data_IF_449704646009
#
_entry.id   IF_449704646009
#
_cell.length_a   1.000
_cell.length_b   1.000
_cell.length_c   1.000
_cell.angle_alpha   90.00
_cell.angle_beta   90.00
_cell.angle_gamma   90.00
#
_symmetry.space_group_name_H-M   'P 1'
#
loop_
_entity.id
_entity.type
_entity.pdbx_description
1 polymer ?
#
# COMPACT_ATOMS: atom_id res chain seq x y z
N UNK A 1 6.01 17.61 11.60
CA UNK A 1 5.19 18.96 12.17
C UNK A 1 6.45 18.97 13.08
N UNK A 2 7.09 18.16 13.93
CA UNK A 2 8.05 18.57 15.39
C UNK A 2 9.42 17.81 14.36
N UNK A 3 10.36 18.63 15.24
CA UNK A 3 12.18 18.21 14.59
C UNK A 3 12.25 17.41 16.33
N UNK A 4 11.65 17.44 17.12
CA UNK A 4 11.92 17.19 18.65
C UNK A 4 10.73 16.95 19.18
N UNK A 5 11.38 16.60 20.61
CA UNK A 5 10.02 16.29 21.33
C UNK A 5 9.90 17.82 22.13
N UNK A 6 10.44 18.79 22.30
CA UNK A 6 10.08 20.07 23.28
C UNK A 6 9.05 20.74 22.32
N UNK A 7 9.43 20.80 20.49
CA UNK A 7 8.62 21.79 19.94
C UNK A 7 7.01 20.60 20.34
N UNK A 8 7.00 19.28 20.27
CA UNK A 8 6.32 18.84 20.22
C UNK A 8 5.22 19.30 21.58
N UNK A 9 5.95 19.18 22.88
CA UNK A 9 5.20 19.54 24.27
C UNK A 9 5.11 20.98 24.25
N UNK A 10 5.50 22.13 23.31
CA UNK A 10 4.99 23.17 23.33
C UNK A 10 4.25 23.37 22.75
N UNK A 11 3.57 22.72 21.60
CA UNK A 11 2.58 22.90 21.07
C UNK A 11 1.05 22.32 21.28
N UNK A 12 1.48 21.19 21.80
CA UNK A 12 0.38 20.42 23.12
C UNK A 12 -0.19 21.88 24.10
N UNK A 13 1.17 22.34 24.85
CA UNK A 13 0.69 23.39 25.50
C UNK A 13 0.01 24.85 25.06
N UNK A 14 0.68 25.25 23.65
CA UNK A 14 -0.02 26.60 23.11
C UNK A 14 -1.01 26.03 22.63
N UNK A 15 -1.14 25.01 21.74
CA UNK A 15 -2.28 24.78 20.95
C UNK A 15 -3.72 24.30 22.06
N UNK A 16 -3.45 23.91 23.36
CA UNK A 16 -4.55 24.09 24.12
C UNK A 16 -4.84 22.10 23.72
N UNK A 17 -4.26 21.35 23.40
CA UNK A 17 -4.51 20.10 22.87
C UNK A 17 -5.21 19.04 24.12
N UNK A 18 -6.01 18.49 23.89
CA UNK A 18 -7.12 18.29 24.95
C UNK A 18 -6.52 16.55 25.12
N UNK A 19 -5.99 15.51 23.94
CA UNK A 19 -6.22 14.48 23.85
C UNK A 19 -4.75 14.17 22.61
N UNK A 20 -3.96 12.99 23.27
CA UNK A 20 -2.40 12.63 22.88
C UNK A 20 -2.93 11.15 21.92
N UNK A 21 -3.30 10.93 20.64
CA UNK A 21 -3.86 9.67 19.74
C UNK A 21 -2.18 8.70 19.40
N UNK A 22 -2.05 8.00 20.07
CA UNK A 22 -0.76 7.21 19.97
C UNK A 22 -1.02 5.99 18.91
N UNK A 23 -0.60 5.98 17.74
CA UNK A 23 -0.94 5.13 16.56
C UNK A 23 0.14 3.64 16.60
N UNK A 24 -0.12 2.76 16.24
CA UNK A 24 1.03 1.84 16.24
C UNK A 24 0.48 0.22 14.77
N UNK A 25 1.21 0.43 14.34
CA UNK A 25 1.04 -0.66 12.93
C UNK A 25 0.69 -2.02 13.04
N UNK A 26 -0.37 -2.58 13.37
CA UNK A 26 -0.18 -4.27 13.55
C UNK A 26 0.35 -5.04 12.20
N UNK A 27 0.62 -6.61 12.54
CA UNK A 27 1.22 -6.75 11.37
C UNK A 27 0.58 -7.03 10.37
N UNK A 28 -1.25 -7.09 9.96
CA UNK A 28 -1.49 -6.98 8.54
C UNK A 28 -1.36 -5.78 7.92
N UNK A 29 -1.27 -4.62 8.92
CA UNK A 29 -0.86 -3.52 8.13
C UNK A 29 -2.22 -2.50 8.50
N UNK A 30 -2.82 -2.60 9.70
CA UNK A 30 -4.03 -1.69 10.44
C UNK A 30 -3.47 -0.43 11.47
N UNK A 31 -3.68 0.45 11.70
CA UNK A 31 -3.47 0.86 12.67
C UNK A 31 -4.53 0.79 13.78
N UNK A 32 -3.66 0.85 15.05
CA UNK A 32 -3.99 0.22 16.43
C UNK A 32 -3.92 1.84 17.31
N UNK A 33 -4.54 2.04 18.25
CA UNK A 33 -4.38 3.20 18.82
C UNK A 33 -4.32 3.31 20.44
N UNK A 34 -4.27 4.18 21.29
CA UNK A 34 -4.56 4.36 22.06
C UNK A 34 -4.59 6.23 22.81
N UNK A 35 -5.47 6.33 23.38
CA UNK A 35 -5.86 8.26 23.18
C UNK A 35 -5.44 8.31 25.14
N UNK A 36 -4.73 9.64 24.97
CA UNK A 36 -4.26 9.75 26.51
C UNK A 36 -4.53 11.29 27.07
N UNK A 37 -5.40 11.40 27.87
CA UNK A 37 -5.79 13.09 28.30
C UNK A 37 -4.08 13.67 28.71
N UNK A 38 -4.28 14.81 27.83
CA UNK A 38 -3.21 15.48 28.13
C UNK A 38 -3.00 16.75 29.16
N UNK A 39 -2.15 16.69 29.91
CA UNK A 39 -1.95 17.61 30.65
C UNK A 39 -1.44 17.18 32.20
N UNK A 40 -0.99 15.93 32.30
CA UNK A 40 -0.61 14.43 33.39
C UNK A 40 1.06 14.34 33.18
N UNK A 41 1.36 13.89 32.32
CA UNK A 41 2.55 13.05 31.85
C UNK A 41 2.84 12.96 30.03
N UNK A 42 2.47 14.34 29.78
CA UNK A 42 2.86 14.32 28.63
C UNK A 42 4.17 14.05 28.16
N UNK A 43 5.52 14.66 28.73
CA UNK A 43 6.56 14.16 28.73
C UNK A 43 7.39 12.97 28.79
N UNK A 44 6.23 12.39 29.67
CA UNK A 44 7.06 10.91 30.38
C UNK A 44 6.37 9.82 28.63
N UNK A 45 5.26 10.31 28.32
CA UNK A 45 4.92 9.58 27.22
C UNK A 45 6.17 9.60 26.38
N UNK A 46 6.37 11.34 26.13
CA UNK A 46 7.33 11.17 24.76
C UNK A 46 8.66 10.42 25.25
N UNK A 47 9.55 10.27 26.61
CA UNK A 47 10.71 9.77 27.21
C UNK A 47 10.44 8.44 27.26
N UNK A 48 9.51 7.83 28.45
CA UNK A 48 9.73 6.32 29.16
C UNK A 48 8.40 5.81 28.04
N UNK A 49 7.60 6.67 27.10
CA UNK A 49 6.72 5.62 26.53
C UNK A 49 5.80 5.29 26.94
N UNK A 50 4.32 4.03 26.37
CA UNK A 50 3.57 3.62 27.37
C UNK A 50 3.25 2.32 27.20
N UNK A 51 3.31 1.56 28.43
CA UNK A 51 2.52 0.14 27.96
C UNK A 51 1.66 -0.33 27.54
N UNK A 52 1.32 -1.27 26.21
CA UNK A 52 0.33 -1.83 25.92
C UNK A 52 0.73 -3.20 25.57
N UNK A 53 -0.54 -3.88 25.80
CA UNK A 53 -0.33 -5.56 24.99
C UNK A 53 -0.50 -5.86 23.60
N UNK A 54 0.24 -6.23 22.98
CA UNK A 54 0.43 -6.80 21.59
C UNK A 54 -0.66 -8.18 21.46
N UNK A 55 -1.34 -8.73 22.22
CA UNK A 55 -2.21 -9.71 22.06
C UNK A 55 -3.40 -9.83 21.59
N UNK A 56 -3.58 -8.52 21.17
CA UNK A 56 -5.00 -7.66 19.88
C UNK A 56 -4.53 -7.57 18.85
N UNK A 57 -3.09 -8.05 18.56
CA UNK A 57 -2.64 -7.62 17.34
C UNK A 57 -2.57 -8.63 16.85
N UNK A 58 -3.14 -9.06 15.81
CA UNK A 58 -2.91 -10.23 15.13
C UNK A 58 -1.29 -10.35 14.42
N UNK A 59 -1.17 -11.77 14.40
CA UNK A 59 0.12 -11.60 14.04
C UNK A 59 1.27 -12.03 15.19
N UNK A 60 0.74 -10.70 16.01
CA UNK A 60 1.76 -10.44 17.04
C UNK A 60 1.08 -11.69 18.44
N UNK A 61 0.12 -12.02 18.30
CA UNK A 61 -0.59 -13.05 19.14
C UNK A 61 0.05 -14.22 19.92
N UNK A 62 0.39 -15.08 19.09
CA UNK A 62 1.08 -16.33 19.31
C UNK A 62 2.19 -16.09 19.63
N UNK A 63 3.00 -15.20 20.07
CA UNK A 63 4.42 -15.15 20.99
C UNK A 63 3.85 -14.66 22.17
N UNK A 64 5.14 -15.10 22.91
CA UNK A 64 5.39 -14.74 24.22
C UNK A 64 5.71 -13.38 24.53
N UNK A 65 4.75 -12.57 23.64
CA UNK A 65 5.05 -11.49 24.08
C UNK A 65 4.10 -10.58 25.43
N UNK A 66 4.70 -10.71 26.40
CA UNK A 66 4.66 -10.15 27.59
C UNK A 66 4.10 -8.74 27.26
N UNK A 67 4.41 -7.85 28.43
CA UNK A 67 4.00 -6.54 28.55
C UNK A 67 5.29 -5.75 27.28
N UNK A 68 4.47 -4.63 26.93
CA UNK A 68 5.21 -4.07 25.43
C UNK A 68 5.31 -2.50 26.45
N UNK A 69 6.57 -1.99 25.63
CA UNK A 69 6.26 -0.26 25.13
C UNK A 69 5.99 -0.13 24.22
N UNK A 70 5.22 1.03 23.48
CA UNK A 70 5.32 2.10 22.59
C UNK A 70 5.81 3.58 22.90
N UNK A 71 6.45 4.05 21.81
CA UNK A 71 7.09 5.18 22.32
C UNK A 71 6.49 6.17 20.97
N UNK A 72 6.32 7.21 21.14
CA UNK A 72 6.14 7.88 19.97
C UNK A 72 7.28 8.92 19.14
N UNK A 73 7.25 8.80 17.63
CA UNK A 73 8.37 9.25 17.12
C UNK A 73 7.57 10.76 17.07
N UNK A 74 8.40 11.85 17.35
CA UNK A 74 7.57 13.52 17.52
C UNK A 74 7.57 13.99 16.25
N UNK A 75 8.22 13.19 15.40
CA UNK A 75 8.38 13.96 13.46
C UNK A 75 7.23 13.62 13.05
N UNK A 76 6.76 12.54 13.49
CA UNK A 76 5.34 12.23 12.60
C UNK A 76 3.47 12.76 13.43
N UNK A 77 4.09 13.85 14.55
CA UNK A 77 2.58 14.55 14.64
C UNK A 77 2.15 15.14 13.88
N UNK A 78 0.95 14.99 13.80
CA UNK A 78 -0.34 15.59 13.57
C UNK A 78 -1.66 15.81 14.06
N UNK A 79 -2.25 17.27 13.91
CA UNK A 79 -3.48 17.18 14.46
C UNK A 79 -4.40 16.43 13.66
N UNK A 80 -5.84 15.72 14.61
CA UNK A 80 -6.73 15.23 13.99
C UNK A 80 -7.48 15.86 13.58
N UNK A 81 -7.98 16.16 11.72
CA UNK A 81 -8.73 17.05 11.14
C UNK A 81 -10.45 16.36 11.72
N UNK A 82 -10.43 15.39 12.15
CA UNK A 82 -12.18 14.92 12.10
C UNK A 82 -12.51 14.60 13.98
N UNK A 83 -11.61 14.77 15.36
CA UNK A 83 -11.54 14.65 16.17
C UNK A 83 -12.33 16.11 16.51
N UNK A 84 -13.58 15.27 17.55
CA UNK A 84 -14.74 16.64 17.78
C UNK A 84 -13.81 17.39 18.50
N UNK A 85 -13.04 17.14 19.71
CA UNK A 85 -12.12 17.72 20.97
C UNK A 85 -10.57 17.99 20.30
N UNK A 86 -9.57 18.83 20.14
CA UNK A 86 -8.13 18.90 19.81
C UNK A 86 -7.52 17.67 20.13
N UNK A 87 -7.19 17.24 19.48
CA UNK A 87 -6.46 15.71 19.62
C UNK A 87 -4.62 15.82 18.67
N UNK A 88 -3.63 15.14 18.98
CA UNK A 88 -2.48 15.42 18.40
C UNK A 88 -2.05 13.79 18.41
N UNK A 89 -2.35 13.44 17.33
CA UNK A 89 -1.76 12.18 16.77
C UNK A 89 -0.18 12.26 16.41
N UNK A 90 0.37 10.49 16.71
CA UNK A 90 2.10 10.45 16.61
C UNK A 90 1.66 9.15 16.37
N UNK A 91 2.68 8.67 15.71
CA UNK A 91 3.08 7.21 15.08
C UNK A 91 3.91 6.78 15.92
N UNK A 92 4.28 5.44 16.58
CA UNK A 92 5.09 4.61 17.68
C UNK A 92 4.86 3.83 17.28
N UNK A 93 7.08 4.14 17.37
CA UNK A 93 7.60 2.21 17.26
C UNK A 93 7.44 1.79 18.78
N UNK A 94 7.93 0.38 18.34
CA UNK A 94 6.99 -0.58 19.50
C UNK A 94 8.44 -1.51 20.06
N UNK A 95 8.69 -1.25 21.38
CA UNK A 95 9.81 -1.57 22.19
C UNK A 95 9.44 -2.78 23.32
N UNK A 96 10.22 -3.78 23.24
CA UNK A 96 10.29 -4.78 24.17
C UNK A 96 10.84 -4.31 25.52
N UNK A 97 10.53 -5.31 26.83
CA UNK A 97 10.39 -4.40 28.41
C UNK A 97 11.93 -4.36 28.55
N UNK A 98 12.57 -4.79 28.11
CA UNK A 98 14.57 -4.45 27.84
C UNK A 98 14.82 -2.95 27.49
N UNK A 99 13.87 -2.26 26.74
CA UNK A 99 14.22 -1.07 26.07
C UNK A 99 14.60 -1.49 24.37
N UNK A 100 14.86 -2.73 24.18
CA UNK A 100 15.36 -2.81 22.64
C UNK A 100 14.06 -2.60 21.80
N UNK A 101 14.59 -2.30 20.76
CA UNK A 101 12.95 -2.42 19.36
C UNK A 101 12.75 -3.65 19.12
N UNK A 102 11.59 -3.58 19.17
CA UNK A 102 10.69 -4.93 18.99
C UNK A 102 11.02 -5.25 17.09
N UNK A 103 11.60 -6.32 17.18
CA UNK A 103 12.01 -6.69 15.53
C UNK A 103 10.93 -7.37 14.86
N UNK A 104 10.06 -6.99 15.02
CA UNK A 104 8.51 -7.44 14.11
C UNK A 104 7.81 -6.35 14.06
N UNK A 105 8.04 -4.96 14.49
CA UNK A 105 7.57 -3.42 14.40
C UNK A 105 7.81 -3.67 12.89
N UNK A 106 6.90 -3.51 11.71
CA UNK A 106 6.73 -3.01 10.46
C UNK A 106 7.57 -1.62 10.44
N UNK A 107 6.96 -1.37 11.25
CA UNK A 107 8.04 0.51 11.10
C UNK A 107 9.30 0.31 11.44
N UNK A 108 10.01 -0.34 12.57
CA UNK A 108 11.28 -0.52 12.15
C UNK A 108 11.79 -1.70 11.43
N UNK A 109 10.85 -2.35 10.98
CA UNK A 109 11.67 -3.35 9.66
C UNK A 109 11.95 -2.16 8.59
N UNK A 110 11.39 -1.28 8.61
CA UNK A 110 11.48 -0.53 7.33
C UNK A 110 12.63 0.55 7.67
N UNK A 111 12.48 1.03 8.54
CA UNK A 111 13.77 1.41 9.30
C UNK A 111 15.17 0.70 9.30
N UNK A 112 15.32 -0.56 9.56
CA UNK A 112 16.59 -1.30 9.09
C UNK A 112 16.89 -1.81 7.56
N UNK A 113 15.40 -1.42 6.54
CA UNK A 113 16.00 -1.57 5.36
C UNK A 113 16.54 -0.50 4.85
N UNK A 114 16.17 0.79 5.18
CA UNK A 114 17.05 1.99 4.96
C UNK A 114 18.40 2.37 5.69
N UNK A 115 18.59 1.73 6.72
CA UNK A 115 20.28 1.66 7.19
C UNK A 115 20.86 0.79 6.10
N UNK A 116 19.85 -0.41 5.86
CA UNK A 116 20.97 -1.39 4.92
C UNK A 116 21.38 -0.52 3.76
N UNK A 117 20.22 -0.08 3.05
CA UNK A 117 20.44 0.70 1.35
C UNK A 117 21.92 1.62 2.23
N UNK A 118 22.05 2.11 2.75
CA UNK A 118 23.24 3.26 3.48
C UNK A 118 24.09 2.09 3.60
N UNK A 119 24.40 0.99 3.99
CA UNK A 119 25.43 0.25 4.17
C UNK A 119 26.15 -0.32 2.98
N UNK A 120 25.32 -0.74 1.77
CA UNK A 120 25.63 -0.76 0.50
C UNK A 120 26.81 -0.30 -0.25
N UNK A 121 26.84 1.27 0.21
CA UNK A 121 27.77 1.89 -0.72
C UNK A 121 27.47 2.54 -1.91
N UNK A 122 26.02 2.52 -2.04
CA UNK A 122 25.21 3.10 -3.01
C UNK A 122 25.22 4.64 -3.84
N UNK A 123 25.34 5.16 -1.73
CA UNK A 123 25.96 6.46 -1.81
C UNK A 123 24.26 7.26 -1.84
N UNK A 124 23.19 6.93 -1.32
CA UNK A 124 21.94 7.99 -1.56
C UNK A 124 21.17 6.76 -0.48
N UNK A 125 19.68 7.25 -0.73
CA UNK A 125 18.79 6.75 0.06
C UNK A 125 17.24 6.63 -1.12
N UNK A 126 16.45 5.78 -0.53
CA UNK A 126 15.35 5.16 -1.71
C UNK A 126 14.07 6.65 -1.40
N UNK A 127 13.89 7.03 -2.92
CA UNK A 127 12.31 7.77 -2.87
C UNK A 127 11.22 6.89 -3.49
N UNK A 128 10.12 7.07 -2.85
CA UNK A 128 8.94 6.18 -3.12
C UNK A 128 7.60 7.21 -3.28
N UNK A 129 7.10 7.18 -4.43
CA UNK A 129 5.82 7.73 -5.04
C UNK A 129 4.67 6.79 -4.92
N UNK A 130 3.59 6.79 -3.87
CA UNK A 130 2.55 5.85 -4.26
C UNK A 130 1.00 6.59 -4.75
N UNK A 131 1.25 6.02 -6.10
CA UNK A 131 -0.23 5.90 -6.90
C UNK A 131 -1.64 5.33 -5.83
N UNK A 132 -2.21 6.08 -5.12
CA UNK A 132 -3.33 4.87 -4.31
C UNK A 132 -4.71 5.15 -5.20
N UNK A 133 -5.16 3.90 -5.31
CA UNK A 133 -6.95 4.01 -5.83
C UNK A 133 -7.68 3.01 -4.84
N UNK A 134 -8.45 3.98 -4.93
CA UNK A 134 -9.91 3.12 -4.10
C UNK A 134 -11.48 3.58 -4.47
N UNK A 135 -12.16 3.08 -3.94
CA UNK A 135 -13.70 3.35 -4.49
C UNK A 135 -14.26 4.29 -3.48
N UNK A 136 -15.44 4.95 -3.78
CA UNK A 136 -15.91 5.82 -2.85
C UNK A 136 -17.77 5.39 -3.01
N UNK A 137 -17.89 4.85 -2.28
CA UNK A 137 -19.73 4.20 -2.58
C UNK A 137 -20.80 4.65 -1.53
N UNK A 138 -22.19 5.42 -1.69
CA UNK A 138 -23.17 5.79 -1.11
C UNK A 138 -23.20 5.02 0.07
N UNK A 139 -23.73 3.44 -0.31
CA UNK A 139 -24.20 2.68 0.03
C UNK A 139 -23.39 1.30 0.32
N UNK A 140 -22.74 0.82 1.12
CA UNK A 140 -22.83 -1.27 1.42
C UNK A 140 -22.90 -1.78 2.21
N UNK A 141 -23.71 -2.76 1.83
CA UNK A 141 -24.33 -3.83 2.70
C UNK A 141 -23.66 -5.41 2.37
N UNK A 142 -23.24 -6.10 3.10
CA UNK A 142 -22.38 -7.19 3.52
C UNK A 142 -22.62 -8.37 4.41
N UNK A 143 -22.49 -9.32 3.97
CA UNK A 143 -22.64 -10.50 5.19
C UNK A 143 -22.95 -11.96 4.74
N UNK A 144 -21.96 -12.72 5.79
CA UNK A 144 -22.23 -13.91 5.68
C UNK A 144 -22.85 -14.78 6.60
N UNK A 145 -23.71 -15.36 6.72
CA UNK A 145 -24.59 -16.35 8.12
C UNK A 145 -24.65 -17.64 7.31
N UNK A 146 -25.56 -18.51 8.19
CA UNK A 146 -25.81 -19.88 7.59
C UNK A 146 -26.90 -19.90 6.82
N UNK A 147 -27.61 -18.62 6.63
CA UNK A 147 -28.69 -18.50 5.49
C UNK A 147 -27.66 -18.11 3.83
N UNK A 148 -26.82 -17.04 4.32
CA UNK A 148 -26.25 -17.14 2.57
C UNK A 148 -24.55 -16.23 2.75
N UNK A 149 -24.58 -16.12 1.74
CA UNK A 149 -23.59 -15.02 1.43
C UNK A 149 -23.72 -13.58 0.31
N UNK A 150 -24.09 -12.45 0.67
CA UNK A 150 -24.73 -11.56 0.30
C UNK A 150 -23.23 -9.83 0.06
N UNK A 151 -23.21 -9.47 -0.98
CA UNK A 151 -22.46 -7.92 -0.59
C UNK A 151 -23.62 -7.56 -1.93
N UNK A 152 -23.65 -5.87 -1.62
CA UNK A 152 -24.28 -5.22 -2.89
C UNK A 152 -23.70 -3.87 -2.13
N UNK A 153 -23.42 -3.02 -3.08
CA UNK A 153 -22.35 -1.24 -3.05
C UNK A 153 -23.47 -0.69 -4.12
N UNK A 154 -23.53 0.76 -3.72
CA UNK A 154 -24.14 1.68 -4.96
C UNK A 154 -23.47 2.63 -4.61
N UNK A 155 -23.50 3.58 -5.97
CA UNK A 155 -23.07 5.16 -5.74
C UNK A 155 -23.80 5.89 -6.36
N UNK A 156 -23.78 6.81 -6.68
CA UNK A 156 -24.55 8.09 -7.15
C UNK A 156 -24.23 8.19 -8.99
N UNK A 157 -23.31 7.61 -9.13
CA UNK A 157 -22.29 7.12 -10.25
C UNK A 157 -22.96 6.37 -11.12
N UNK A 158 -23.27 5.33 -10.47
CA UNK A 158 -23.84 4.26 -10.99
C UNK A 158 -24.38 4.19 -12.46
N UNK A 159 -23.88 3.33 -13.41
CA UNK A 159 -25.01 3.58 -14.76
C UNK A 159 -26.36 2.54 -14.63
N UNK A 160 -25.94 1.61 -13.66
CA UNK A 160 -27.36 1.07 -13.00
C UNK A 160 -28.19 1.61 -12.60
N UNK A 161 -27.63 2.76 -11.99
CA UNK A 161 -28.79 3.68 -11.37
C UNK A 161 -29.44 4.88 -12.49
N UNK A 162 -29.31 4.63 -13.72
CA UNK A 162 -29.85 5.53 -14.84
C UNK A 162 -31.58 5.44 -14.91
N UNK A 163 -31.71 4.36 -14.53
CA UNK A 163 -33.06 4.27 -14.57
C UNK A 163 -34.50 4.15 -13.40
N UNK A 164 -33.58 4.40 -12.22
CA UNK A 164 -34.11 4.79 -10.84
C UNK A 164 -34.63 6.14 -10.63
N UNK A 165 -35.86 5.65 -10.00
CA UNK A 165 -36.81 6.97 -10.04
C UNK A 165 -35.97 8.17 -9.07
N UNK A 166 -36.21 9.51 -9.80
CA UNK A 166 -35.14 10.51 -8.99
C UNK A 166 -33.99 10.40 -9.54
N UNK A 167 -33.75 9.79 -10.63
CA UNK A 167 -32.06 10.39 -11.76
C UNK A 167 -32.03 11.19 -11.89
N UNK A 168 -31.17 12.19 -11.70
CA UNK A 168 -30.72 13.25 -12.53
C UNK A 168 -30.04 12.93 -14.00
N UNK A 169 -29.92 11.79 -14.26
CA UNK A 169 -28.47 11.75 -15.46
C UNK A 169 -27.45 11.92 -14.81
N UNK A 170 -26.54 12.13 -15.70
CA UNK A 170 -25.00 12.33 -15.71
C UNK A 170 -23.91 10.90 -15.10
N UNK A 171 -24.47 9.75 -14.65
CA UNK A 171 -24.06 9.10 -14.26
C UNK A 171 -23.08 8.39 -15.49
N UNK A 172 -21.87 7.99 -14.64
CA UNK A 172 -20.54 7.08 -15.59
C UNK A 172 -20.80 5.80 -16.26
N UNK A 173 -20.84 6.04 -18.23
CA UNK A 173 -20.84 5.40 -18.62
C UNK A 173 -19.84 3.64 -18.26
N UNK A 174 -20.20 2.47 -18.47
CA UNK A 174 -19.71 1.21 -17.75
C UNK A 174 -18.28 1.56 -18.73
N UNK A 175 -16.91 1.50 -17.41
CA UNK A 175 -15.89 1.14 -17.34
C UNK A 175 -15.18 2.95 -17.95
N UNK A 176 -15.78 3.56 -18.27
CA UNK A 176 -15.21 4.87 -18.84
C UNK A 176 -15.89 6.18 -17.79
N UNK A 177 -14.84 6.15 -16.70
CA UNK A 177 -14.96 7.20 -15.39
C UNK A 177 -13.89 7.96 -15.40
N UNK A 178 -12.44 7.43 -16.34
CA UNK A 178 -11.23 8.05 -16.37
C UNK A 178 -10.80 9.37 -16.77
N UNK A 179 -10.85 10.01 -15.62
CA UNK A 179 -10.51 11.52 -16.12
C UNK A 179 -12.16 12.38 -16.42
N UNK A 180 -12.89 12.01 -15.92
CA UNK A 180 -14.26 12.76 -16.41
C UNK A 180 -14.45 14.18 -15.54
N UNK A 181 -15.16 14.58 -16.62
CA UNK A 181 -15.44 16.10 -16.24
C UNK A 181 -16.52 16.05 -15.42
N UNK A 182 -17.13 17.68 -14.41
CA UNK A 182 -17.99 17.86 -14.10
C UNK A 182 -18.87 18.18 -15.20
N UNK A 183 -21.07 17.95 -15.08
CA UNK A 183 -21.03 17.10 -13.56
C UNK A 183 -21.09 15.47 -13.63
N UNK A 184 -20.79 14.92 -14.59
CA UNK A 184 -20.18 13.50 -14.52
C UNK A 184 -19.44 13.18 -13.58
N UNK A 185 -18.63 13.39 -12.77
CA UNK A 185 -17.62 13.77 -11.87
C UNK A 185 -18.18 14.29 -10.24
N UNK A 186 -18.81 13.21 -9.68
CA UNK A 186 -20.11 13.99 -8.93
C UNK A 186 -19.10 13.89 -7.50
N UNK A 187 -17.66 13.46 -7.46
CA UNK A 187 -17.09 13.19 -6.47
C UNK A 187 -15.73 14.66 -6.21
N UNK A 188 -15.64 14.94 -7.36
CA UNK A 188 -14.54 15.88 -7.71
C UNK A 188 -14.43 17.03 -6.09
N UNK A 189 -15.34 17.46 -5.80
CA UNK A 189 -15.24 18.32 -4.21
C UNK A 189 -14.94 17.46 -3.31
N UNK A 190 -15.50 16.61 -3.40
CA UNK A 190 -14.98 15.51 -1.98
C UNK A 190 -13.25 15.07 -2.32
N UNK A 191 -13.20 14.76 -3.12
CA UNK A 191 -11.25 14.32 -3.52
C UNK A 191 -10.94 15.38 -3.52
N UNK A 192 -10.98 17.05 -3.94
CA UNK A 192 -10.51 17.96 -3.43
C UNK A 192 -10.38 18.37 -1.55
N UNK A 193 -11.66 17.78 -0.75
CA UNK A 193 -11.58 17.79 0.41
C UNK A 193 -10.59 17.27 1.00
N UNK A 194 -10.13 15.88 0.64
CA UNK A 194 -9.59 14.86 0.68
C UNK A 194 -7.75 15.65 0.66
N UNK A 195 -7.53 15.99 -0.06
CA UNK A 195 -6.37 16.07 -0.37
C UNK A 195 -5.59 18.20 0.01
N UNK A 196 -6.95 18.57 0.81
CA UNK A 196 -6.63 19.67 1.89
C UNK A 196 -6.40 18.85 2.91
N UNK A 197 -7.40 18.03 3.39
CA UNK A 197 -6.89 17.15 4.69
C UNK A 197 -5.77 16.27 4.73
N UNK A 198 -5.80 15.83 3.54
CA UNK A 198 -3.99 15.27 3.62
C UNK A 198 -2.68 16.37 3.65
N UNK A 199 -2.77 17.50 2.79
CA UNK A 199 -1.72 18.25 3.09
C UNK A 199 -1.77 18.88 4.85
N UNK A 200 -3.00 18.92 5.39
CA UNK A 200 -3.31 18.90 6.65
C UNK A 200 -2.06 18.41 7.83
N UNK A 201 -2.46 17.49 7.31
CA UNK A 201 -1.66 16.69 8.42
C UNK A 201 0.08 15.99 7.62
N UNK A 202 0.39 17.09 6.79
CA UNK A 202 1.57 16.97 5.99
C UNK A 202 1.88 15.58 5.02
N UNK A 203 1.01 14.81 4.22
CA UNK A 203 1.15 14.43 3.64
C UNK A 203 1.37 15.21 2.28
N UNK A 204 2.32 15.34 1.31
CA UNK A 204 2.63 15.52 0.05
C UNK A 204 1.71 15.13 -0.95
N UNK A 205 0.30 16.10 -1.71
CA UNK A 205 -0.36 15.48 -2.66
C UNK A 205 0.41 16.05 -4.25
N UNK A 206 0.49 15.39 -4.92
CA UNK A 206 0.32 16.03 -6.42
C UNK A 206 -0.80 16.44 -7.63
N UNK A 207 -1.66 15.35 -7.76
CA UNK A 207 -2.93 15.85 -7.94
C UNK A 207 -4.26 14.46 -7.41
N UNK A 208 -5.15 14.36 -8.03
CA UNK A 208 -6.15 13.61 -7.53
C UNK A 208 -6.96 13.61 -8.97
N UNK A 209 -7.60 12.40 -8.79
CA UNK A 209 -8.39 12.07 -10.70
C UNK A 209 -9.69 10.96 -10.17
N UNK A 210 -10.66 11.28 -11.27
CA UNK A 210 -11.41 9.94 -11.33
C UNK A 210 -10.62 9.32 -12.24
N UNK A 211 -10.76 7.71 -11.90
CA UNK A 211 -9.74 6.68 -12.08
C UNK A 211 -11.40 5.88 -12.83
N UNK A 212 -10.46 4.68 -13.67
CA UNK A 212 -11.15 4.50 -15.41
C UNK A 212 -12.60 3.17 -14.21
N UNK A 213 -12.46 2.75 -13.56
CA UNK A 213 -13.57 2.51 -12.85
C UNK A 213 -14.75 3.39 -12.41
N UNK A 214 -16.09 2.43 -13.59
CA UNK A 214 -17.10 3.12 -13.14
C UNK A 214 -18.17 2.41 -12.32
N UNK A 215 -18.83 2.56 -10.84
CA UNK A 215 -19.09 3.86 -10.30
C UNK A 215 -18.07 4.40 -9.39
N UNK A 216 -17.32 5.56 -9.24
CA UNK A 216 -16.95 6.16 -7.55
C UNK A 216 -15.50 5.71 -7.57
N UNK A 217 -14.73 5.02 -8.84
CA UNK A 217 -13.40 4.58 -8.83
C UNK A 217 -12.40 6.32 -8.70
N UNK A 218 -11.91 6.24 -7.60
CA UNK A 218 -10.60 7.56 -7.60
C UNK A 218 -9.10 7.51 -7.63
N UNK A 219 -8.67 7.87 -7.22
CA UNK A 219 -7.25 7.96 -7.75
C UNK A 219 -6.50 9.26 -7.12
N UNK A 220 -5.49 9.41 -5.80
CA UNK A 220 -4.22 10.65 -5.37
C UNK A 220 -3.27 9.74 -5.05
N UNK A 221 -2.22 10.45 -6.00
CA UNK A 221 -1.25 10.50 -6.47
C UNK A 221 -0.21 11.25 -4.98
N UNK A 222 0.40 10.77 -4.11
CA UNK A 222 1.28 11.41 -3.52
C UNK A 222 3.11 11.97 -3.94
N UNK A 223 3.60 12.89 -4.13
CA UNK A 223 4.65 13.01 -3.88
C UNK A 223 5.90 12.65 -3.40
N UNK A 224 6.85 11.89 -3.65
CA UNK A 224 8.09 11.23 -3.31
C UNK A 224 8.53 11.27 -2.01
N UNK A 225 8.59 10.34 -1.04
CA UNK A 225 9.11 10.37 0.44
C UNK A 225 10.36 9.34 0.57
N UNK A 226 10.81 9.58 1.56
CA UNK A 226 11.63 8.55 2.10
C UNK A 226 10.69 7.48 2.53
N UNK A 227 11.34 6.17 2.71
CA UNK A 227 10.75 5.03 2.03
C UNK A 227 9.96 4.68 4.10
N UNK A 228 10.48 4.79 5.28
CA UNK A 228 9.73 4.75 6.55
C UNK A 228 8.46 6.03 6.40
N UNK A 229 9.32 7.39 5.95
CA UNK A 229 7.89 8.49 5.40
C UNK A 229 6.70 7.87 4.82
N UNK A 230 7.27 7.45 3.63
CA UNK A 230 6.25 6.99 2.45
C UNK A 230 4.87 5.78 2.88
N UNK A 231 5.71 5.28 3.80
CA UNK A 231 4.87 3.75 5.15
C UNK A 231 3.76 4.64 6.06
N UNK A 232 4.65 5.88 6.27
CA UNK A 232 3.84 6.53 7.52
C UNK A 232 2.89 7.26 6.62
N UNK A 233 2.67 8.39 5.51
CA UNK A 233 2.25 8.67 4.40
C UNK A 233 0.74 7.53 4.29
N UNK A 234 0.93 6.11 3.78
CA UNK A 234 0.14 5.26 2.92
C UNK A 234 -1.15 5.24 4.15
N UNK A 235 -0.56 5.16 5.72
CA UNK A 235 -1.04 4.67 6.62
C UNK A 235 -2.46 5.82 7.12
N UNK A 236 -1.42 7.46 7.34
CA UNK A 236 -2.44 8.65 6.88
C UNK A 236 -3.29 9.03 5.57
N UNK A 237 -3.10 8.54 4.37
CA UNK A 237 -3.84 8.42 3.39
C UNK A 237 -5.38 7.98 3.84
N UNK A 238 -4.85 6.29 3.89
CA UNK A 238 -6.34 5.43 4.35
C UNK A 238 -7.21 6.24 5.55
N UNK A 239 -6.23 6.79 6.49
CA UNK A 239 -6.83 7.03 7.85
C UNK A 239 -8.04 8.55 7.10
N UNK A 240 -7.05 9.63 6.52
CA UNK A 240 -7.86 10.46 5.91
C UNK A 240 -9.23 10.72 4.56
N UNK A 241 -8.67 9.60 3.87
CA UNK A 241 -9.88 9.23 2.72
C UNK A 241 -10.59 8.82 3.51
N UNK A 242 -10.78 7.24 4.35
CA UNK A 242 -11.78 6.80 4.81
C UNK A 242 -12.91 8.04 5.76
N UNK A 243 -12.30 8.76 6.48
CA UNK A 243 -13.16 9.40 7.28
C UNK A 243 -13.68 11.13 7.01
N UNK A 244 -12.85 11.36 5.97
CA UNK A 244 -13.43 12.39 4.64
C UNK A 244 -14.78 11.70 4.17
N UNK A 245 -14.57 10.65 3.72
CA UNK A 245 -15.53 10.12 2.79
C UNK A 245 -17.22 9.95 4.02
N UNK A 246 -16.60 8.92 4.50
CA UNK A 246 -17.76 9.39 6.25
C UNK A 246 -18.39 10.88 6.74
N UNK A 247 -16.95 11.69 6.86
CA UNK A 247 -17.98 13.08 7.05
C UNK A 247 -19.06 13.57 6.16
N UNK A 248 -18.61 13.05 4.54
CA UNK A 248 -19.03 13.52 3.60
C UNK A 248 -20.23 12.57 3.29
N UNK A 249 -20.54 11.69 4.13
CA UNK A 249 -22.02 10.54 3.82
C UNK A 249 -21.53 9.35 2.81
N UNK A 250 -20.44 9.05 2.78
CA UNK A 250 -19.59 8.08 1.61
C UNK A 250 -19.40 7.03 2.81
N UNK A 251 -18.94 5.89 1.85
CA UNK A 251 -18.29 4.69 2.87
C UNK A 251 -17.04 4.68 1.13
N UNK A 252 -15.59 4.96 1.77
CA UNK A 252 -14.12 4.34 0.95
C UNK A 252 -13.92 3.39 1.40
N UNK A 253 -13.33 2.57 0.16
CA UNK A 253 -12.55 1.00 -0.08
C UNK A 253 -11.68 0.95 -0.42
N UNK A 254 -10.51 0.64 -0.50
CA UNK A 254 -8.80 0.49 -0.86
C UNK A 254 -8.62 -1.30 -1.49
N UNK A 255 -10.20 -2.15 -1.27
CA UNK A 255 -9.89 -3.59 -1.77
C UNK A 255 -10.26 -3.27 -2.84
N UNK A 256 -8.80 -4.41 -3.41
CA UNK A 256 -8.48 -4.66 -4.75
C UNK A 256 -9.26 -4.69 -5.59
N UNK A 257 -10.76 -5.33 -5.77
CA UNK A 257 -11.43 -5.46 -6.65
C UNK A 257 -12.67 -5.93 -5.40
N UNK A 258 -13.43 -4.78 -5.83
CA UNK A 258 -14.87 -4.20 -5.23
C UNK A 258 -15.51 -4.72 -5.62
N UNK A 259 -15.79 -4.43 -7.24
CA UNK A 259 -16.62 -4.49 -8.10
C UNK A 259 -16.41 -5.89 -9.08
N UNK A 260 -16.95 -6.67 -9.26
CA UNK A 260 -17.19 -7.83 -10.63
C UNK A 260 -16.91 -7.17 -11.80
N UNK A 261 -16.13 -7.30 -12.88
CA UNK A 261 -16.33 -6.77 -14.16
C UNK A 261 -16.20 -5.07 -14.13
N UNK A 262 -15.45 -4.45 -13.12
CA UNK A 262 -15.30 -3.16 -13.22
C UNK A 262 -13.46 -3.04 -13.07
N UNK A 263 -12.88 -1.75 -13.13
CA UNK A 263 -11.83 -1.76 -12.60
C UNK A 263 -11.54 -1.93 -11.50
N UNK A 264 -9.93 -2.52 -11.14
CA UNK A 264 -9.79 -3.01 -9.86
C UNK A 264 -8.75 -1.33 -9.09
N UNK A 265 -8.68 -1.72 -7.73
CA UNK A 265 -7.94 -0.89 -7.13
C UNK A 265 -6.27 -1.62 -7.12
N UNK A 266 -5.25 -0.66 -7.90
CA UNK A 266 -4.05 -0.61 -7.27
C UNK A 266 -3.17 0.10 -6.56
N UNK A 267 -2.17 -0.37 -5.96
CA UNK A 267 -1.27 1.08 -5.17
C UNK A 267 0.19 0.70 -6.06
N UNK A 268 0.17 1.79 -7.31
CA UNK A 268 1.69 1.80 -7.93
C UNK A 268 2.44 2.39 -7.28
N UNK A 269 3.61 1.68 -7.23
CA UNK A 269 5.05 2.66 -6.40
C UNK A 269 6.30 2.57 -7.63
N UNK A 270 6.10 4.32 -7.57
CA UNK A 270 7.23 5.06 -8.51
C UNK A 270 8.36 4.82 -7.33
N UNK A 271 9.76 4.45 -7.78
CA UNK A 271 10.89 4.04 -6.56
C UNK A 271 11.83 4.50 -7.63
N UNK A 272 13.19 5.18 -6.58
CA UNK A 272 14.42 5.12 -6.84
C UNK A 272 15.39 5.34 -6.33
N UNK A 273 16.50 5.20 -6.54
CA UNK A 273 17.66 5.72 -5.28
C UNK A 273 18.13 7.11 -5.61
N UNK A 274 18.48 8.33 -4.81
CA UNK A 274 19.18 9.24 -4.94
C UNK A 274 20.33 9.58 -4.04
N UNK A 275 21.05 9.94 -4.43
CA UNK A 275 21.79 11.33 -3.94
C UNK A 275 21.13 12.24 -3.31
N UNK A 276 20.38 12.91 -3.43
CA UNK A 276 19.34 13.95 -3.17
C UNK A 276 19.45 15.56 -4.31
N UNK A 277 20.39 14.95 -4.91
CA UNK A 277 20.63 15.86 -6.77
C UNK A 277 19.92 15.04 -7.95
N UNK A 278 20.27 13.75 -7.39
CA UNK A 278 19.87 13.31 -9.52
C UNK A 278 19.43 11.21 -8.75
N UNK A 279 18.72 10.90 -9.64
CA UNK A 279 18.79 9.65 -9.86
C UNK A 279 19.80 8.95 -9.97
N UNK A 280 20.05 7.87 -8.73
CA UNK A 280 21.67 7.09 -9.06
C UNK A 280 21.09 5.92 -10.01
N UNK A 281 19.86 6.04 -10.93
CA UNK A 281 19.47 4.72 -11.71
C UNK A 281 19.70 5.68 -13.11
N UNK A 282 19.96 7.43 -13.21
CA UNK A 282 19.99 7.66 -14.84
C UNK A 282 21.69 7.24 -15.24
N UNK A 283 20.86 7.23 -16.66
CA UNK A 283 22.12 7.30 -17.86
C UNK A 283 21.10 7.44 -18.79
N UNK A 284 20.98 8.55 -20.00
CA UNK A 284 21.02 8.92 -20.73
C UNK A 284 20.62 8.09 -22.41
N UNK A 285 22.09 6.97 -22.47
CA UNK A 285 21.87 6.04 -22.92
C UNK A 285 21.87 4.51 -22.54
N UNK A 286 21.01 4.38 -21.37
CA UNK A 286 20.85 3.28 -20.86
C UNK A 286 19.63 3.00 -21.36
N UNK A 287 18.95 1.60 -21.47
CA UNK A 287 17.43 1.77 -21.74
C UNK A 287 16.24 2.26 -20.76
N UNK A 288 14.89 2.84 -21.31
CA UNK A 288 14.73 3.44 -20.44
C UNK A 288 15.09 4.66 -19.75
N UNK A 289 16.29 5.68 -20.18
CA UNK A 289 17.31 6.05 -19.31
C UNK A 289 17.70 5.59 -18.19
N UNK A 290 17.88 4.05 -17.65
CA UNK A 290 18.30 3.20 -17.28
C UNK A 290 19.46 3.15 -16.87
N UNK A 291 19.97 2.97 -15.98
CA UNK A 291 21.92 2.57 -15.84
C UNK A 291 21.90 1.19 -15.54
N UNK A 292 22.94 0.02 -15.51
CA UNK A 292 23.05 -1.34 -15.25
C UNK A 292 22.27 -1.30 -13.90
N UNK A 293 22.52 -0.58 -12.82
CA UNK A 293 22.01 -0.72 -11.71
C UNK A 293 20.66 -0.71 -11.45
N UNK A 294 20.40 0.62 -12.35
CA UNK A 294 18.68 0.66 -12.36
C UNK A 294 17.63 -0.55 -13.20
N UNK A 295 18.52 -1.62 -14.00
CA UNK A 295 18.09 -2.58 -14.50
C UNK A 295 18.13 -3.40 -13.62
N UNK A 296 19.20 -3.79 -12.91
CA UNK A 296 19.42 -4.51 -11.84
C UNK A 296 18.44 -4.60 -10.99
N UNK A 297 17.94 -3.49 -10.64
CA UNK A 297 16.97 -3.40 -9.75
C UNK A 297 15.81 -4.01 -9.80
N UNK A 298 15.47 -3.96 -11.42
CA UNK A 298 13.91 -4.73 -12.07
C UNK A 298 14.21 -5.47 -12.13
N UNK A 299 15.60 -6.31 -12.36
CA UNK A 299 16.16 -7.87 -12.22
C UNK A 299 15.60 -8.50 -11.25
N UNK A 300 16.08 -7.64 -9.87
CA UNK A 300 15.56 -8.55 -8.53
C UNK A 300 14.25 -8.17 -8.37
N UNK A 301 13.73 -7.00 -8.58
CA UNK A 301 12.11 -7.16 -7.86
C UNK A 301 11.48 -8.06 -8.78
N UNK A 302 11.48 -8.58 -9.96
CA UNK A 302 10.80 -9.33 -11.09
C UNK A 302 11.09 -11.09 -10.85
N UNK A 303 12.75 -11.35 -10.36
CA UNK A 303 13.50 -12.27 -9.98
C UNK A 303 12.76 -12.59 -8.53
N UNK A 304 11.78 -11.92 -7.62
CA UNK A 304 11.34 -12.35 -6.29
C UNK A 304 10.04 -11.98 -6.04
N UNK A 305 9.07 -11.75 -7.26
CA UNK A 305 7.73 -11.47 -7.60
C UNK A 305 6.81 -12.30 -7.01
N UNK A 306 6.96 -13.50 -6.94
CA UNK A 306 6.48 -15.20 -6.56
C UNK A 306 6.86 -14.64 -4.81
N UNK A 307 7.33 -14.45 -4.83
CA UNK A 307 7.42 -14.01 -3.10
C UNK A 307 6.98 -12.61 -2.37
N UNK A 308 7.40 -11.54 -3.32
CA UNK A 308 7.08 -10.33 -2.38
C UNK A 308 5.66 -9.64 -2.61
N UNK A 309 4.95 -10.80 -3.95
CA UNK A 309 3.56 -10.82 -3.88
C UNK A 309 2.33 -10.83 -2.67
N UNK A 310 2.76 -11.73 -2.21
CA UNK A 310 2.21 -11.92 -0.76
C UNK A 310 2.39 -10.97 0.48
N UNK A 311 3.39 -9.74 0.38
CA UNK A 311 3.38 -8.75 1.17
C UNK A 311 3.26 -7.80 0.43
N UNK A 312 3.16 -7.21 -0.90
CA UNK A 312 2.63 -5.81 -1.53
C UNK A 312 0.88 -6.10 -2.33
N UNK A 313 0.33 -7.64 -1.84
CA UNK A 313 -0.86 -7.93 -2.59
C UNK A 313 -1.07 -9.26 -1.35
N UNK A 314 -1.06 -8.40 -0.23
CA UNK A 314 -1.52 -9.21 1.18
C UNK A 314 -3.14 -10.03 1.37
N UNK A 315 -4.10 -9.63 0.43
CA UNK A 315 -5.32 -10.19 0.90
C UNK A 315 -5.68 -11.19 -0.49
N UNK A 316 -6.33 -12.26 0.03
CA UNK A 316 -7.29 -12.82 -1.09
C UNK A 316 -8.09 -12.35 -1.73
N UNK A 317 -8.87 -11.17 -1.81
CA UNK A 317 -9.24 -10.30 -2.52
C UNK A 317 -8.35 -9.79 -3.73
N UNK A 318 -7.06 -9.41 -3.36
CA UNK A 318 -5.60 -9.23 -4.56
C UNK A 318 -5.62 -9.90 -5.63
N UNK A 319 -5.86 -11.15 -5.40
CA UNK A 319 -5.88 -12.71 -6.57
C UNK A 319 -7.18 -12.35 -7.82
N UNK A 320 -8.16 -11.92 -6.82
CA UNK A 320 -9.10 -11.25 -8.16
C UNK A 320 -9.05 -10.25 -9.12
N UNK A 321 -7.96 -9.41 -8.43
CA UNK A 321 -7.65 -8.67 -9.34
C UNK A 321 -6.66 -8.89 -10.09
N UNK A 322 -5.56 -9.64 -9.55
CA UNK A 322 -4.37 -9.92 -10.28
C UNK A 322 -4.75 -11.14 -11.04
N UNK A 323 -5.78 -11.91 -11.26
CA UNK A 323 -6.48 -12.87 -12.06
C UNK A 323 -6.99 -12.45 -14.23
N UNK A 324 -6.57 -11.61 -14.31
CA UNK A 324 -6.17 -11.27 -15.71
C UNK A 324 -7.70 -10.31 -15.82
N UNK A 325 -8.18 -9.34 -15.13
CA UNK A 325 -9.27 -8.68 -15.33
C UNK A 325 -8.43 -7.68 -15.33
N UNK A 326 -8.71 -6.68 -16.51
CA UNK A 326 -8.78 -5.69 -17.01
C UNK A 326 -7.23 -5.18 -16.38
N UNK A 327 -6.77 -3.81 -16.21
CA UNK A 327 -5.64 -3.28 -16.30
C UNK A 327 -4.61 -3.66 -15.34
N UNK A 328 -4.63 -4.36 -14.75
CA UNK A 328 -4.09 -4.60 -13.79
C UNK A 328 -2.96 -5.79 -14.23
N UNK A 329 -1.25 -5.65 -14.39
CA UNK A 329 -0.58 -6.74 -14.68
C UNK A 329 -0.54 -7.48 -13.52
N UNK A 330 -0.61 -9.04 -14.34
CA UNK A 330 -0.65 -10.50 -14.07
C UNK A 330 0.80 -11.21 -14.40
N UNK A 331 1.20 -10.27 -15.84
CA UNK A 331 2.28 -11.14 -16.39
C UNK A 331 3.88 -10.61 -15.85
N UNK A 332 4.63 -11.20 -15.35
CA UNK A 332 6.17 -10.73 -15.02
C UNK A 332 7.05 -10.42 -15.97
N UNK A 333 6.92 -8.59 -16.49
CA UNK A 333 7.82 -8.21 -17.55
C UNK A 333 8.18 -7.01 -17.33
N UNK A 334 9.06 -6.47 -18.36
CA UNK A 334 9.32 -4.94 -17.67
C UNK A 334 9.48 -4.18 -19.11
N UNK A 335 8.49 -3.01 -19.23
CA UNK A 335 8.78 -2.19 -20.35
C UNK A 335 8.84 -0.89 -20.44
N UNK A 336 9.17 0.50 -21.19
CA UNK A 336 8.71 1.29 -21.43
C UNK A 336 7.68 1.97 -21.52
N UNK A 337 6.60 2.81 -20.88
CA UNK A 337 5.62 3.00 -21.22
C UNK A 337 4.34 2.24 -21.30
N UNK A 338 4.86 0.99 -21.13
CA UNK A 338 3.85 -0.26 -21.16
C UNK A 338 2.96 -0.65 -20.18
N UNK A 339 1.79 -0.22 -19.67
CA UNK A 339 0.83 0.24 -18.74
C UNK A 339 0.33 -1.56 -18.14
N UNK A 340 0.69 -2.64 -19.22
CA UNK A 340 0.25 -4.26 -18.99
C UNK A 340 1.57 -4.71 -18.05
N UNK A 341 2.91 -4.02 -18.15
CA UNK A 341 4.32 -4.63 -17.25
C UNK A 341 4.20 -4.63 -15.82
N UNK A 342 4.56 -5.57 -15.26
CA UNK A 342 4.54 -5.72 -13.84
C UNK A 342 5.37 -4.37 -13.83
N UNK A 343 6.58 -4.43 -14.28
CA UNK A 343 7.79 -3.26 -13.89
C UNK A 343 7.17 -2.33 -15.31
N UNK A 344 6.85 -1.12 -15.43
CA UNK A 344 6.81 -0.24 -15.88
C UNK A 344 8.07 1.00 -15.46
N UNK A 345 8.79 1.22 -16.89
CA UNK A 345 9.57 2.64 -16.56
C UNK A 345 9.16 3.70 -17.34
N UNK A 346 8.47 4.52 -16.64
CA UNK A 346 7.86 6.09 -17.04
C UNK A 346 8.29 6.63 -18.20
N UNK A 347 7.89 6.65 -19.74
CA UNK A 347 8.38 7.25 -20.51
C UNK A 347 8.68 8.52 -20.52
N UNK A 348 7.79 9.54 -19.33
CA UNK A 348 7.46 10.93 -19.23
C UNK A 348 8.99 11.55 -18.18
N UNK A 349 9.46 10.45 -17.32
CA UNK A 349 10.27 10.36 -16.42
C UNK A 349 11.71 10.18 -16.98
N UNK A 350 12.16 10.43 -18.22
CA UNK A 350 13.12 9.65 -18.37
C UNK A 350 14.52 10.97 -18.07
N UNK A 351 14.86 11.02 -16.93
CA UNK A 351 15.20 12.74 -16.78
C UNK A 351 16.24 12.02 -16.02
N UNK A 352 17.51 13.21 -15.55
CA UNK A 352 18.68 13.14 -14.54
C UNK A 352 17.68 13.42 -13.15
N UNK A 353 16.57 14.16 -12.79
CA UNK A 353 16.44 13.88 -11.82
C UNK A 353 15.45 12.96 -10.83
N UNK A 354 14.74 12.14 -12.05
CA UNK A 354 13.80 11.50 -11.42
C UNK A 354 14.06 10.20 -12.01
N UNK A 355 14.64 9.99 -12.76
CA UNK A 355 14.72 8.22 -13.72
C UNK A 355 14.65 7.32 -12.53
N UNK A 356 13.26 6.52 -12.74
CA UNK A 356 12.93 5.55 -11.86
C UNK A 356 12.16 4.51 -12.70
N UNK A 357 11.67 3.37 -11.71
CA UNK A 357 10.46 2.25 -11.84
C UNK A 357 9.63 2.26 -11.02
N UNK A 358 8.52 1.85 -11.96
CA UNK A 358 7.18 1.64 -11.51
C UNK A 358 6.86 0.07 -11.23
N UNK A 359 6.66 -0.23 -9.76
CA UNK A 359 5.85 -1.57 -9.67
C UNK A 359 4.17 -1.50 -9.79
N UNK A 360 3.89 -2.01 -10.13
CA UNK A 360 2.28 -2.48 -10.78
C UNK A 360 1.81 -2.98 -9.97
N UNK A 361 1.96 -4.09 -9.97
CA UNK A 361 1.27 -5.22 -9.09
C UNK A 361 0.62 -4.72 -7.61
N UNK A 362 1.30 -4.10 -7.36
CA UNK A 362 0.79 -3.73 -5.27
C UNK A 362 -0.38 -3.22 -5.88
N UNK A 363 -0.96 -3.72 -4.08
CA UNK A 363 -2.39 -3.09 -3.92
C UNK A 363 -2.14 -2.55 -2.42
N UNK A 364 -3.26 -1.95 -2.13
CA UNK A 364 -3.28 -1.00 -0.70
C UNK A 364 -4.37 -1.91 0.06
N UNK A 365 -3.60 -3.01 -0.09
CA UNK A 365 -4.47 -4.99 1.27
C UNK A 365 -2.85 -5.11 2.02
N UNK A 366 -1.62 -5.06 1.38
CA UNK A 366 -0.15 -5.29 2.32
C UNK A 366 -0.20 -4.13 3.48
N UNK A 367 0.43 -4.39 4.56
CA UNK A 367 1.21 -3.27 5.41
C UNK A 367 1.92 -2.53 4.11
N UNK A 368 1.97 -1.39 4.75
CA UNK A 368 2.70 -0.19 3.86
C UNK A 368 4.21 -0.85 3.87
N UNK A 369 4.59 -0.42 5.09
CA UNK A 369 5.64 -0.88 5.75
C UNK A 369 7.05 -2.38 5.00
N UNK A 370 5.75 -3.16 5.10
CA UNK A 370 6.45 -4.17 4.45
C UNK A 370 6.57 -4.23 3.14
N UNK A 371 5.41 -4.18 2.48
CA UNK A 371 5.29 -3.95 0.84
C UNK A 371 6.76 -2.94 0.31
N UNK A 372 6.71 -2.08 1.36
CA UNK A 372 8.18 -1.08 0.67
C UNK A 372 8.99 -1.82 1.09
N UNK A 373 9.82 -2.61 2.11
CA UNK A 373 10.75 -3.03 2.66
C UNK A 373 11.16 -4.59 1.39
N UNK A 374 10.04 -5.21 1.27
CA UNK A 374 9.87 -6.14 0.36
C UNK A 374 10.39 -5.84 -1.03
N UNK A 375 9.89 -4.69 -1.52
CA UNK A 375 10.20 -3.76 -3.18
C UNK A 375 11.48 -3.71 -3.24
N UNK A 376 12.77 -3.27 -1.65
CA UNK A 376 13.35 -2.68 -1.55
C UNK A 376 14.43 -3.71 -1.78
N UNK A 377 13.86 -4.23 -1.03
CA UNK A 377 15.20 -5.58 -0.64
C UNK A 377 15.44 -6.54 -1.74
N UNK A 378 14.60 -6.86 -2.07
CA UNK A 378 14.19 -7.49 -4.02
C UNK A 378 15.39 -7.08 -5.03
N UNK A 379 15.06 -5.51 -5.09
CA UNK A 379 15.87 -4.81 -6.16
C UNK A 379 16.77 -4.43 -5.44
N UNK A 380 17.37 -4.41 -4.23
CA UNK A 380 18.93 -4.26 -3.58
C UNK A 380 19.67 -5.64 -4.13
N UNK A 381 18.70 -6.86 -4.02
CA UNK A 381 19.28 -8.24 -3.75
C UNK A 381 19.97 -7.56 -5.42
N UNK A 382 19.01 -7.30 -6.48
CA UNK A 382 19.54 -7.28 -8.10
C UNK A 382 20.31 -6.57 -8.08
N UNK A 383 20.76 -5.35 -7.40
CA UNK A 383 22.36 -4.53 -7.77
C UNK A 383 22.65 -5.18 -7.38
N UNK A 384 23.02 -6.18 -5.98
CA UNK A 384 24.14 -6.58 -5.73
C UNK A 384 24.36 -8.37 -6.46
N UNK A 385 23.54 -8.83 -6.64
CA UNK A 385 23.66 -10.14 -7.91
C UNK A 385 23.94 -9.77 -9.36
N UNK A 386 23.66 -8.54 -9.46
CA UNK A 386 23.90 -7.96 -10.76
C UNK A 386 22.69 -8.54 -12.25
N UNK A 387 21.62 -8.83 -11.59
CA UNK A 387 20.80 -9.78 -12.34
C UNK A 387 20.50 -8.89 -13.55
N UNK A 388 20.63 -9.01 -14.77
CA UNK A 388 20.45 -8.28 -16.01
C UNK A 388 18.92 -8.85 -15.88
N UNK A 389 17.57 -8.37 -16.33
CA UNK A 389 16.38 -8.80 -16.50
C UNK A 389 16.29 -9.00 -17.93
N UNK A 390 17.25 -8.83 -18.66
CA UNK A 390 16.87 -9.19 -20.03
C UNK A 390 17.92 -10.51 -20.56
N UNK A 391 18.68 -10.83 -19.75
CA UNK A 391 19.08 -12.28 -19.42
C UNK A 391 18.16 -13.27 -18.78
N UNK A 392 17.58 -12.66 -17.95
CA UNK A 392 16.47 -13.28 -17.23
C UNK A 392 15.26 -13.92 -17.56
N UNK A 393 14.98 -12.82 -18.95
CA UNK A 393 14.03 -13.52 -20.30
C UNK A 393 12.68 -12.97 -19.59
N UNK A 394 13.09 -11.39 -18.84
CA UNK A 394 11.89 -10.53 -18.20
C UNK A 394 11.76 -9.64 -19.35
N UNK A 395 12.01 -9.28 -20.66
CA UNK A 395 11.84 -8.25 -21.31
C UNK A 395 13.04 -7.30 -21.75
N UNK A 396 13.20 -6.47 -22.56
CA UNK A 396 11.87 -5.53 -22.55
C UNK A 396 10.84 -6.38 -23.87
N UNK A 397 9.53 -5.67 -23.18
CA UNK A 397 8.72 -6.26 -24.18
C UNK A 397 7.48 -4.74 -24.53
N UNK A 398 7.84 -4.46 -25.86
CA UNK A 398 7.22 -3.33 -26.20
C UNK A 398 5.83 -3.10 -26.59
N UNK A 399 5.47 -4.36 -26.88
CA UNK A 399 4.15 -4.41 -27.26
C UNK A 399 2.76 -4.41 -26.67
N UNK A 400 2.10 -2.83 -26.31
CA UNK A 400 1.26 -2.72 -25.64
C UNK A 400 0.18 -2.95 -26.14
N UNK A 401 -0.25 -3.42 -26.88
CA UNK A 401 -1.92 -3.38 -27.42
C UNK A 401 -2.27 -4.66 -27.43
N UNK A 402 -1.55 -5.94 -27.43
CA UNK A 402 -1.64 -7.45 -27.09
C UNK A 402 -0.70 -8.08 -25.70
N UNK A 403 -0.72 -7.96 -25.03
CA UNK A 403 -0.32 -8.46 -24.20
C UNK A 403 0.03 -9.93 -24.25
N UNK A 404 -1.27 -10.30 -24.27
CA UNK A 404 -1.50 -12.15 -24.80
C UNK A 404 -0.73 -12.60 -25.91
N UNK A 405 -0.63 -11.95 -26.91
CA UNK A 405 0.60 -12.35 -27.69
C UNK A 405 2.14 -12.20 -27.39
N UNK A 406 2.52 -11.16 -26.87
CA UNK A 406 3.39 -11.52 -26.17
C UNK A 406 3.70 -12.47 -25.10
N UNK A 407 2.89 -12.56 -24.22
CA UNK A 407 2.72 -13.42 -22.99
C UNK A 407 3.44 -15.11 -23.98
N UNK A 408 2.06 -15.42 -25.08
CA UNK A 408 2.63 -16.78 -25.27
C UNK A 408 4.04 -17.01 -26.27
N UNK A 409 4.04 -16.00 -27.17
CA UNK A 409 5.85 -15.52 -27.78
C UNK A 409 7.00 -15.98 -26.57
N UNK A 410 6.61 -15.53 -25.64
CA UNK A 410 7.99 -15.08 -24.87
C UNK A 410 7.83 -16.40 -23.87
N UNK A 411 6.30 -17.00 -23.27
CA UNK A 411 6.21 -17.97 -22.47
C UNK A 411 6.04 -17.23 -21.07
N UNK A 412 5.89 -16.14 -20.51
CA UNK A 412 5.78 -15.20 -19.39
C UNK A 412 5.53 -15.74 -18.23
N UNK A 413 6.38 -15.77 -17.26
CA UNK A 413 5.69 -16.22 -16.14
C UNK A 413 4.64 -14.81 -15.67
N UNK A 414 3.42 -15.59 -15.12
CA UNK A 414 2.35 -14.61 -14.27
C UNK A 414 2.66 -15.02 -12.65
N UNK A 415 2.09 -13.66 -11.94
CA UNK A 415 1.97 -13.61 -10.88
C UNK A 415 1.46 -15.25 -10.21
N UNK A 416 1.38 -15.21 -8.67
CA UNK A 416 0.73 -16.13 -8.28
C UNK A 416 -0.67 -16.36 -8.12
N UNK A 417 -1.59 -16.94 -8.50
CA UNK A 417 -3.15 -17.09 -8.64
C UNK A 417 -3.47 -16.95 -7.58
N UNK A 418 -3.26 -17.07 -6.36
CA UNK A 418 -4.26 -17.40 -4.89
C UNK A 418 -2.99 -16.69 -3.91
N UNK A 419 -3.82 -16.42 -2.57
CA UNK A 419 -2.45 -15.83 -1.86
C UNK A 419 -1.89 -17.30 -1.35
N UNK A 420 -2.67 -18.34 -1.61
CA UNK A 420 -1.78 -19.65 -0.42
C UNK A 420 -0.60 -20.21 -1.51
N UNK A 421 -0.49 -19.91 -2.53
CA UNK A 421 0.80 -19.75 -3.54
C UNK A 421 1.83 -18.81 -3.45
N UNK A 422 1.26 -17.83 -3.00
CA UNK A 422 2.43 -16.53 -2.86
C UNK A 422 2.61 -16.26 -1.64
N UNK A 423 2.13 -16.98 -0.68
CA UNK A 423 2.57 -17.09 0.94
C UNK A 423 3.73 -18.50 1.25
N UNK A 424 3.51 -19.35 -0.09
CA UNK A 424 4.36 -20.76 0.06
C UNK A 424 5.74 -20.00 -0.99
N UNK A 425 5.50 -19.52 -1.87
CA UNK A 425 6.60 -18.64 -2.83
C UNK A 425 7.36 -17.79 -2.05
N UNK A 426 6.95 -17.42 -0.72
CA UNK A 426 7.67 -16.64 0.23
C UNK A 426 8.42 -17.41 0.60
N UNK A 427 7.62 -18.80 1.76
CA UNK A 427 8.06 -19.35 2.07
C UNK A 427 10.09 -19.63 1.58
N UNK A 428 9.47 -19.91 0.53
CA UNK A 428 10.51 -20.55 -0.25
C UNK A 428 11.89 -19.70 -0.69
N UNK A 429 11.64 -18.50 -0.99
CA UNK A 429 12.84 -17.35 -1.25
C UNK A 429 12.08 -16.17 -0.66
N UNK A 430 13.20 -16.30 0.73
CA UNK A 430 13.10 -14.97 1.58
C UNK A 430 14.61 -14.45 1.81
N UNK A 431 15.38 -15.09 1.63
CA UNK A 431 16.39 -14.61 2.05
C UNK A 431 17.10 -13.80 1.46
N UNK A 432 16.26 -12.81 0.80
CA UNK A 432 16.59 -11.14 0.10
C UNK A 432 16.35 -10.51 1.23
N UNK A 433 15.14 -11.00 2.22
CA UNK A 433 14.27 -9.97 2.67
C UNK A 433 15.21 -10.18 4.46
N UNK A 434 16.15 -11.80 4.35
CA UNK A 434 16.15 -12.16 6.27
C UNK A 434 17.70 -11.08 6.19
N UNK A 435 18.76 -11.00 4.79
CA UNK A 435 19.55 -10.08 4.95
C UNK A 435 19.77 -9.24 6.37
N UNK A 436 21.17 -9.14 7.01
CA UNK A 436 21.14 -8.29 8.19
C UNK A 436 20.42 -8.00 9.30
N UNK A 437 19.44 -8.98 8.86
CA UNK A 437 18.18 -9.09 9.74
C UNK A 437 17.22 -8.18 9.96
N UNK A 438 17.10 -7.69 8.76
CA UNK A 438 15.81 -6.61 8.24
C UNK A 438 14.74 -7.13 8.64
N UNK A 439 14.36 -8.14 7.62
CA UNK A 439 12.81 -9.06 8.00
C UNK A 439 13.62 -10.07 8.79
N UNK A 440 13.47 -10.80 9.86
CA UNK A 440 13.41 -11.39 10.72
C UNK A 440 12.79 -12.83 10.37
N UNK A 441 13.40 -14.14 10.07
CA UNK A 441 12.43 -15.55 10.22
C UNK A 441 11.31 -15.38 10.41
N UNK A 442 11.12 -14.96 12.08
CA UNK A 442 10.26 -14.98 12.80
C UNK A 442 9.36 -14.40 12.14
N UNK A 443 9.16 -13.17 11.79
CA UNK A 443 8.29 -12.34 10.73
C UNK A 443 7.78 -12.60 9.74
N UNK A 444 8.32 -13.41 8.84
CA UNK A 444 7.99 -14.01 7.82
C UNK A 444 6.88 -15.25 7.97
N UNK A 445 7.32 -16.19 9.07
CA UNK A 445 6.57 -17.04 9.91
C UNK A 445 4.98 -16.31 10.63
N UNK A 446 5.39 -15.24 11.22
CA UNK A 446 4.12 -14.57 11.46
C UNK A 446 3.41 -14.32 10.62
N UNK A 447 4.16 -13.63 9.38
CA UNK A 447 2.93 -12.95 8.26
C UNK A 447 2.19 -14.25 7.59
N UNK A 448 2.81 -15.59 7.05
CA UNK A 448 2.14 -16.23 6.52
C UNK A 448 1.18 -16.88 7.09
N UNK A 449 1.35 -17.21 8.74
CA UNK A 449 0.62 -17.88 10.27
C UNK A 449 -0.89 -16.71 9.81
N UNK A 450 -0.61 -15.76 10.25
CA UNK A 450 -1.48 -14.72 10.10
C UNK A 450 -2.75 -14.52 9.08
N UNK A 451 -2.08 -14.66 7.41
CA UNK A 451 -2.36 -14.63 6.54
C UNK A 451 -3.43 -15.69 6.22
N UNK A 452 -3.02 -17.29 6.82
CA UNK A 452 -3.78 -18.21 6.49
C UNK A 452 -4.74 -18.53 7.79
N UNK A 453 -4.91 -18.15 8.66
CA UNK A 453 -5.88 -18.20 9.71
C UNK A 453 -6.49 -17.20 9.65
N UNK A 454 -6.49 -15.96 9.43
CA UNK A 454 -7.08 -14.79 8.95
C UNK A 454 -7.97 -14.97 8.03
N UNK A 455 -7.85 -15.17 6.58
CA UNK A 455 -8.05 -14.85 5.09
C UNK A 455 -8.58 -16.08 4.56
N UNK A 456 -7.11 -17.22 4.72
CA UNK A 456 -7.38 -18.34 3.53
C UNK A 456 -8.69 -19.43 4.44
N UNK A 457 -8.04 -19.68 5.23
CA UNK A 457 -9.10 -20.59 6.09
C UNK A 457 -10.49 -21.03 6.02
N UNK A 458 -10.68 -19.18 6.95
CA UNK A 458 -11.89 -18.99 6.61
C UNK A 458 -12.47 -18.95 5.63
N UNK A 459 -12.03 -18.45 4.69
CA UNK A 459 -12.59 -17.66 3.31
C UNK A 459 -12.78 -19.17 2.66
N UNK A 460 -11.87 -19.93 2.40
CA UNK A 460 -12.22 -21.49 1.84
C UNK A 460 -13.44 -22.44 2.59
N UNK A 461 -13.91 -22.12 3.63
CA UNK A 461 -14.71 -22.93 4.95
C UNK A 461 -16.48 -21.98 4.04
N UNK A 462 -16.50 -21.26 3.09
CA UNK A 462 -17.55 -20.36 3.31
C UNK A 462 -18.42 -20.63 1.64
N UNK A 463 -19.21 -21.45 1.03
CA UNK A 463 -19.61 -21.27 0.01
C UNK A 463 -19.72 -20.13 -0.57
N UNK A 464 -19.65 -20.20 -1.79
CA UNK A 464 -19.59 -18.82 -2.84
C UNK A 464 -20.84 -18.79 -3.03
N UNK A 465 -21.56 -17.61 -3.50
CA UNK A 465 -22.93 -17.62 -4.08
C UNK A 465 -22.69 -18.14 -5.56
N UNK A 466 -21.81 -18.01 -6.41
CA UNK A 466 -21.48 -18.85 -7.49
C UNK A 466 -21.71 -20.10 -7.89
N UNK A 467 -20.87 -20.69 -6.96
CA UNK A 467 -21.47 -22.49 -6.67
C UNK A 467 -22.79 -22.56 -6.87
N UNK A 468 -24.29 -22.00 -6.52
CA UNK A 468 -25.32 -22.16 -6.35
C UNK A 468 -25.65 -22.86 -7.57
N UNK A 469 -25.56 -21.16 -8.81
CA UNK A 469 -25.43 -21.59 -9.99
C UNK A 469 -24.49 -22.99 -10.67
N UNK A 470 -23.48 -22.81 -10.12
CA UNK A 470 -23.33 -24.17 -10.53
C UNK A 470 -23.59 -25.59 -10.27
N UNK A 471 -24.27 -26.14 -8.98
CA UNK A 471 -24.40 -27.02 -8.46
C UNK A 471 -25.35 -27.42 -7.77
N UNK A 472 -26.52 -26.28 -7.70
CA UNK A 472 -27.52 -26.35 -7.04
C UNK A 472 -28.07 -27.58 -7.49
N UNK A 473 -28.43 -27.62 -9.00
CA UNK A 473 -29.31 -28.55 -9.61
C UNK A 473 -28.62 -29.73 -10.20
N UNK A 474 -27.91 -30.61 -9.80
CA UNK A 474 -26.61 -31.25 -9.66
C UNK A 474 -27.49 -32.36 -9.38
#
# INVERSE_FOLDING_TARGET
MFKDIEEALRFIKDKKIVMIDLKTADLPGRWRHMVYKSGHNDEKIFTEGTGTSLTSYPGFKTMECGDMTIKPDPTTGFLDPFAEVPTLCFICDIFNNDGTPFDLDPRYVARKAEKYLAKMGLGGYSLWGPEIEFYLFDEVRYGTDIQGARYWVNSSESYWNTWEEGSKGYTLPYTKGSQADLPRDQFCNLRSHIVQYLEEVGVPIKYHHHESGSPGQMEIEAYFTPLVQTGDNVFKLKYIIKNAAVKFGKTATFMPMPLFSESTNGMHYHQYITDGKKSLFYDPKGYGGLNKNGLAYIGGILSHVQAIISLTNGSTNSYRRLGGYRAAPNYVFFSVGNRTAAVRIPSYAINEKEARVEFRMPDATGNPYLSLVAMLMAGLDGIEKKIDPTKAGFGPFENNFNVQEVVEKYKLPSAPNTLQDALAALEKDHDFLTKDNIFPEELVKAWIKVKEELEIAPLQKRPHPYEYDLYYDL
#
